data_IF_688027541066
#
_entry.id   IF_688027541066
#
_cell.length_a   1.000
_cell.length_b   1.000
_cell.length_c   1.000
_cell.angle_alpha   90.00
_cell.angle_beta   90.00
_cell.angle_gamma   90.00
#
_symmetry.space_group_name_H-M   'P 1'
#
loop_
_entity.id
_entity.type
_entity.pdbx_description
1 polymer ?
#
# COMPACT_ATOMS: atom_id res chain seq x y z
N UNK A 1 17.94 8.12 6.81
CA UNK A 1 18.68 6.93 6.24
C UNK A 1 17.53 5.59 6.61
N UNK A 2 17.36 4.66 5.54
CA UNK A 2 16.93 2.98 5.67
C UNK A 2 17.55 2.18 5.81
N UNK A 3 17.46 1.09 6.72
CA UNK A 3 17.89 -0.16 7.08
C UNK A 3 16.78 -1.09 6.65
N UNK A 4 17.78 -2.07 5.38
CA UNK A 4 16.87 -3.64 5.38
C UNK A 4 18.31 -4.49 5.70
N UNK A 5 17.58 -6.16 6.05
CA UNK A 5 18.56 -7.23 5.67
C UNK A 5 18.23 -7.92 4.74
N UNK A 6 19.67 -8.15 4.32
CA UNK A 6 19.41 -9.47 3.54
C UNK A 6 19.03 -10.97 3.72
N UNK A 7 19.42 -11.60 2.90
CA UNK A 7 18.63 -13.43 2.55
C UNK A 7 19.74 -13.87 4.12
N UNK A 8 20.78 -13.28 4.28
CA UNK A 8 21.83 -14.11 5.55
C UNK A 8 21.72 -13.05 6.66
N UNK A 9 20.90 -11.99 6.77
CA UNK A 9 20.39 -11.53 7.94
C UNK A 9 21.66 -10.33 8.30
N UNK A 10 22.33 -10.08 7.48
CA UNK A 10 23.32 -8.97 7.09
C UNK A 10 22.60 -7.96 7.05
N UNK A 11 22.92 -6.66 7.99
CA UNK A 11 22.04 -5.30 8.23
C UNK A 11 22.70 -4.30 7.04
N UNK A 12 21.97 -3.77 6.61
CA UNK A 12 22.40 -2.49 5.54
C UNK A 12 21.92 -0.97 5.63
N UNK A 13 22.32 0.05 5.83
CA UNK A 13 21.72 1.22 5.78
C UNK A 13 21.98 2.13 4.60
N UNK A 14 21.02 2.85 4.30
CA UNK A 14 20.97 3.73 3.13
C UNK A 14 20.17 4.73 2.87
N UNK A 15 20.54 5.60 1.70
CA UNK A 15 19.30 6.52 1.26
C UNK A 15 17.96 5.81 0.60
N UNK A 16 16.96 6.82 0.52
CA UNK A 16 15.70 6.18 -0.20
C UNK A 16 15.91 5.59 -1.43
N UNK A 17 17.37 6.21 -2.20
CA UNK A 17 17.61 5.30 -3.81
C UNK A 17 18.29 4.12 -3.24
N UNK A 18 19.24 4.53 -2.32
CA UNK A 18 19.56 2.68 -2.13
C UNK A 18 18.84 2.06 -1.30
N UNK A 19 17.91 1.86 -0.82
CA UNK A 19 16.68 1.25 -0.77
C UNK A 19 15.80 0.48 -2.16
N UNK A 20 16.08 1.17 -2.51
CA UNK A 20 15.06 1.05 -4.47
C UNK A 20 16.41 0.09 -4.89
N UNK A 21 17.39 0.34 -4.93
CA UNK A 21 18.49 0.00 -5.55
C UNK A 21 18.63 -1.38 -4.67
N UNK A 22 18.69 -1.83 -3.51
CA UNK A 22 18.26 -3.02 -2.80
C UNK A 22 17.17 -4.01 -3.08
N UNK A 23 16.23 -3.19 -2.97
CA UNK A 23 15.32 -4.06 -4.09
C UNK A 23 15.19 -4.36 -5.15
N UNK A 24 15.79 -3.60 -6.11
CA UNK A 24 16.18 -4.30 -7.43
C UNK A 24 17.20 -5.03 -7.95
N UNK A 25 17.90 -5.30 -6.86
CA UNK A 25 18.92 -6.67 -6.63
C UNK A 25 18.76 -7.55 -6.01
N UNK A 26 17.27 -7.61 -5.74
CA UNK A 26 17.10 -8.78 -4.62
C UNK A 26 17.63 -9.05 -3.20
N UNK A 27 19.04 -7.50 -2.70
CA UNK A 27 19.53 -7.44 -1.44
C UNK A 27 18.48 -7.62 -0.59
N UNK A 28 17.51 -6.55 -0.80
CA UNK A 28 16.25 -6.30 0.61
C UNK A 28 15.74 -7.39 0.61
N UNK A 29 15.73 -8.17 1.82
CA UNK A 29 15.25 -9.60 1.93
C UNK A 29 13.88 -8.99 2.99
N UNK A 30 14.36 -8.39 3.57
CA UNK A 30 13.33 -7.51 4.47
C UNK A 30 13.58 -6.18 5.40
N UNK A 31 12.96 -5.31 5.86
CA UNK A 31 13.13 -4.03 6.63
C UNK A 31 12.57 -4.18 7.77
N UNK A 32 13.56 -4.33 8.72
CA UNK A 32 13.48 -4.36 10.02
C UNK A 32 12.18 -3.56 11.14
N UNK A 33 12.62 -2.01 10.57
CA UNK A 33 11.91 -0.80 11.19
C UNK A 33 11.03 -1.17 11.06
N UNK A 34 10.06 -1.95 9.47
CA UNK A 34 8.85 -1.46 9.29
C UNK A 34 7.88 -2.34 10.61
N UNK A 35 6.91 -1.56 11.04
CA UNK A 35 5.53 -2.54 11.66
C UNK A 35 5.06 -3.20 10.55
N UNK A 36 4.38 -4.79 11.37
CA UNK A 36 3.95 -5.73 10.36
C UNK A 36 2.57 -4.64 9.34
N UNK A 37 1.55 -4.07 9.88
CA UNK A 37 0.98 -2.68 8.92
C UNK A 37 1.41 -2.24 8.02
N UNK A 38 2.60 -1.62 7.98
CA UNK A 38 3.46 -0.77 7.30
C UNK A 38 3.94 -1.62 6.07
N UNK A 39 3.95 -3.18 6.15
CA UNK A 39 4.31 -3.97 4.74
C UNK A 39 3.89 -3.44 3.68
N UNK A 40 2.80 -3.75 3.76
CA UNK A 40 1.87 -3.56 2.44
C UNK A 40 1.57 -2.20 2.09
N UNK A 41 1.88 -1.25 2.22
CA UNK A 41 1.69 0.26 2.34
C UNK A 41 3.48 0.49 1.52
N UNK A 42 4.39 0.16 2.25
CA UNK A 42 5.49 0.07 1.86
C UNK A 42 5.94 -0.49 0.34
N UNK A 43 5.51 -2.09 -0.02
CA UNK A 43 5.62 -2.44 -0.85
C UNK A 43 4.92 -1.76 -2.36
N UNK A 44 3.61 -0.95 -1.79
CA UNK A 44 2.79 -0.40 -2.49
C UNK A 44 3.42 0.94 -3.10
N UNK A 45 3.70 1.23 -2.12
CA UNK A 45 4.82 2.65 -2.65
C UNK A 45 5.74 2.78 -3.01
N UNK A 46 6.86 1.57 -3.09
CA UNK A 46 8.10 1.55 -3.61
C UNK A 46 7.74 0.93 -5.10
N UNK A 47 6.85 0.19 -4.84
CA UNK A 47 6.71 -0.22 -6.97
C UNK A 47 5.67 0.69 -7.59
N UNK A 48 5.16 1.61 -7.18
CA UNK A 48 4.43 2.60 -7.78
C UNK A 48 5.27 3.58 -8.09
N UNK A 49 6.23 3.88 -7.23
CA UNK A 49 7.19 4.79 -7.49
C UNK A 49 8.39 4.79 -8.59
N UNK A 50 8.87 2.88 -8.67
CA UNK A 50 9.51 2.86 -9.66
C UNK A 50 9.04 2.48 -10.72
N UNK A 51 7.58 1.94 -10.99
CA UNK A 51 7.17 1.92 -11.96
C UNK A 51 6.58 3.14 -12.83
N UNK A 52 6.29 3.99 -11.81
CA UNK A 52 5.99 5.92 -12.37
C UNK A 52 7.72 5.95 -13.18
N UNK A 53 8.88 5.67 -12.43
CA UNK A 53 10.11 6.40 -12.56
C UNK A 53 10.86 5.74 -14.18
N UNK A 54 10.58 4.55 -13.76
CA UNK A 54 11.02 3.80 -14.99
C UNK A 54 9.58 4.47 -16.47
N UNK A 55 8.64 4.35 -16.47
CA UNK A 55 7.97 4.05 -17.13
C UNK A 55 8.27 5.61 -18.30
N UNK A 56 8.33 6.60 -17.21
CA UNK A 56 8.80 7.87 -17.61
C UNK A 56 10.17 8.22 -18.20
N UNK A 57 11.06 7.38 -17.79
CA UNK A 57 12.57 7.12 -18.43
C UNK A 57 11.95 6.80 -19.67
N UNK A 58 11.07 5.75 -20.13
CA UNK A 58 11.17 5.17 -20.99
C UNK A 58 11.49 3.74 -21.23
N UNK A 59 12.20 2.93 -20.18
CA UNK A 59 12.65 2.12 -20.06
C UNK A 59 12.44 0.81 -18.98
N UNK A 60 12.70 -0.21 -19.24
CA UNK A 60 12.22 -1.61 -18.80
C UNK A 60 13.19 -2.13 -18.27
N UNK A 61 14.83 -1.70 -18.20
CA UNK A 61 15.37 -2.08 -17.16
C UNK A 61 15.53 -1.76 -16.11
N UNK A 62 15.41 -3.00 -15.02
CA UNK A 62 15.20 -2.30 -13.60
C UNK A 62 16.88 -1.96 -13.29
N UNK A 63 17.14 -0.72 -12.55
CA UNK A 63 18.57 -0.63 -12.40
C UNK A 63 18.97 -0.93 -11.00
N UNK A 64 20.29 -1.50 -10.60
CA UNK A 64 20.68 -2.49 -9.39
C UNK A 64 21.53 -1.31 -8.42
N UNK A 65 22.14 -0.25 -9.06
CA UNK A 65 22.74 1.11 -8.27
C UNK A 65 21.91 2.34 -7.91
N UNK A 66 23.10 2.92 -6.65
CA UNK A 66 21.97 3.82 -6.27
C UNK A 66 21.86 5.23 -6.73
N UNK A 67 22.89 5.77 -7.14
CA UNK A 67 22.77 7.00 -8.89
C UNK A 67 21.94 6.32 -9.62
N UNK A 68 21.92 5.51 -10.50
CA UNK A 68 20.69 5.27 -11.21
C UNK A 68 19.05 5.62 -10.80
N UNK A 69 19.03 4.95 -9.65
CA UNK A 69 17.74 5.17 -9.11
C UNK A 69 17.44 6.71 -8.25
N UNK A 70 18.74 6.96 -7.95
CA UNK A 70 18.74 8.75 -7.68
C UNK A 70 18.29 9.21 -8.98
N UNK A 71 18.75 9.01 -10.34
CA UNK A 71 18.52 10.13 -11.74
C UNK A 71 17.50 9.91 -12.42
N UNK A 72 16.50 8.98 -11.64
CA UNK A 72 14.96 8.35 -12.40
C UNK A 72 14.07 8.74 -11.59
N UNK A 73 14.78 8.62 -10.21
CA UNK A 73 13.74 9.24 -8.93
C UNK A 73 13.46 10.95 -9.32
N UNK A 74 14.70 11.62 -9.62
CA UNK A 74 14.71 12.97 -9.42
C UNK A 74 14.17 13.79 -10.92
N UNK A 75 14.05 12.96 -12.08
CA UNK A 75 13.67 12.88 -13.15
C UNK A 75 11.87 13.28 -13.11
N UNK A 76 11.51 12.50 -12.44
CA UNK A 76 10.10 12.56 -12.26
C UNK A 76 9.62 14.41 -11.27
N UNK A 77 10.58 14.74 -10.80
CA UNK A 77 10.62 15.89 -9.98
C UNK A 77 11.94 17.22 -10.32
N UNK A 78 11.86 17.20 -11.80
CA UNK A 78 12.97 18.00 -12.39
C UNK A 78 13.74 19.36 -11.70
N UNK A 79 12.26 20.38 -11.09
CA UNK A 79 12.50 21.69 -10.68
C UNK A 79 12.42 21.46 -9.02
N UNK A 80 12.11 20.51 -8.57
CA UNK A 80 11.85 19.94 -7.27
C UNK A 80 12.19 19.18 -6.49
N UNK A 81 13.89 18.66 -6.54
CA UNK A 81 14.98 17.90 -5.98
C UNK A 81 14.20 17.57 -4.54
N UNK A 82 14.00 18.46 -4.09
CA UNK A 82 13.95 18.43 -2.46
C UNK A 82 12.37 17.87 -2.08
N UNK A 83 11.39 17.37 -3.03
CA UNK A 83 10.25 16.19 -2.97
C UNK A 83 10.78 15.11 -2.63
N UNK A 84 11.97 14.70 -2.56
CA UNK A 84 12.63 13.25 -2.28
C UNK A 84 13.47 13.81 -0.74
N UNK A 85 13.27 14.52 -0.11
CA UNK A 85 14.00 14.40 1.11
C UNK A 85 12.49 14.95 2.29
N UNK A 86 13.18 14.11 3.59
CA UNK A 86 12.00 13.57 4.11
C UNK A 86 11.52 14.71 5.11
N UNK A 87 12.26 15.76 5.45
CA UNK A 87 11.93 17.20 6.02
C UNK A 87 12.73 18.01 5.27
N UNK A 88 12.19 19.11 4.85
CA UNK A 88 12.62 20.36 4.29
C UNK A 88 11.73 21.86 4.78
N UNK A 89 12.92 22.72 5.53
CA UNK A 89 12.32 23.73 5.88
C UNK A 89 11.45 24.57 5.16
N UNK A 90 11.44 24.56 3.86
CA UNK A 90 10.73 26.05 3.33
C UNK A 90 9.47 24.78 2.77
N UNK A 91 8.61 25.68 3.63
CA UNK A 91 7.34 24.89 3.17
C UNK A 91 6.70 25.44 2.20
N UNK A 92 7.06 26.68 1.67
CA UNK A 92 6.66 26.57 -0.06
C UNK A 92 7.09 25.35 -0.67
N UNK A 93 7.80 24.17 -0.27
CA UNK A 93 8.89 23.51 -1.40
C UNK A 93 8.03 22.47 -1.13
N UNK A 94 8.09 20.96 -1.79
CA UNK A 94 7.47 19.92 -1.28
C UNK A 94 8.47 19.15 -0.36
N UNK A 95 7.94 18.48 0.56
CA UNK A 95 8.90 17.24 0.89
C UNK A 95 8.26 16.07 0.62
N UNK A 96 8.74 14.30 1.11
CA UNK A 96 8.52 13.93 -0.10
C UNK A 96 7.13 13.16 1.36
N UNK A 97 6.26 12.90 0.42
CA UNK A 97 4.87 12.70 0.63
C UNK A 97 4.45 13.92 1.96
N UNK A 98 4.51 14.92 1.83
CA UNK A 98 3.89 16.21 2.36
C UNK A 98 3.92 17.14 1.43
N UNK A 99 2.81 17.58 1.21
CA UNK A 99 2.73 18.52 -0.04
C UNK A 99 3.22 20.28 0.50
N UNK A 100 3.66 21.02 -0.50
CA UNK A 100 3.55 22.34 -0.57
C UNK A 100 2.31 23.39 0.39
N UNK A 101 3.06 24.10 1.09
CA UNK A 101 1.60 25.24 1.60
C UNK A 101 1.45 25.75 0.25
N UNK A 102 -0.06 26.53 -0.55
CA UNK A 102 -0.48 27.03 -1.32
C UNK A 102 0.31 28.69 -1.03
N UNK A 103 -0.23 29.12 0.02
CA UNK A 103 0.38 30.29 0.71
C UNK A 103 1.14 30.44 1.86
N UNK A 104 2.07 31.33 2.31
CA UNK A 104 3.16 31.15 3.58
C UNK A 104 1.60 31.57 4.59
N UNK A 105 0.41 31.97 4.53
CA UNK A 105 -0.17 32.04 5.80
C UNK A 105 -0.73 30.82 6.20
N UNK A 106 -0.80 30.01 5.13
CA UNK A 106 -1.44 28.56 5.71
C UNK A 106 -0.86 27.61 6.34
N UNK A 107 0.71 28.27 6.84
CA UNK A 107 1.55 27.44 8.21
C UNK A 107 0.47 27.48 9.54
N UNK A 108 -0.36 28.71 9.50
CA UNK A 108 -0.99 28.65 10.49
C UNK A 108 -2.15 27.69 10.81
N UNK A 109 -2.39 27.10 9.62
CA UNK A 109 -3.36 25.46 10.52
C UNK A 109 -2.78 24.78 10.86
N UNK A 110 -1.65 24.29 10.52
CA UNK A 110 -0.34 23.51 11.58
C UNK A 110 -0.23 23.63 12.71
N UNK A 111 -1.56 23.48 13.28
CA UNK A 111 -1.50 23.82 15.07
C UNK A 111 -0.95 22.46 15.67
N UNK A 112 -1.42 21.23 15.40
CA UNK A 112 -1.21 19.73 16.25
C UNK A 112 -0.10 19.72 15.78
N UNK A 113 1.13 18.80 17.19
CA UNK A 113 2.22 19.07 17.03
C UNK A 113 1.99 17.31 17.87
N UNK A 114 3.12 16.50 16.86
CA UNK A 114 3.36 14.81 17.19
C UNK A 114 4.36 14.69 17.12
N UNK A 115 5.05 13.85 18.56
CA UNK A 115 6.02 14.23 18.92
C UNK A 115 6.09 12.83 18.52
N UNK A 116 5.93 11.69 18.06
CA UNK A 116 6.47 10.50 17.66
C UNK A 116 5.72 10.06 16.60
N UNK A 117 6.52 8.88 15.26
CA UNK A 117 5.96 8.89 14.55
C UNK A 117 4.77 7.45 14.32
N UNK A 118 4.71 6.65 15.82
CA UNK A 118 3.90 6.23 16.06
C UNK A 118 2.46 6.86 16.69
N UNK A 119 2.65 8.14 17.07
CA UNK A 119 1.41 8.77 17.16
C UNK A 119 1.09 9.60 15.78
N UNK A 120 1.60 9.64 14.55
CA UNK A 120 1.60 10.20 13.27
C UNK A 120 0.81 8.57 12.43
N UNK A 121 0.98 7.82 12.67
CA UNK A 121 0.41 6.22 11.97
C UNK A 121 -0.70 6.33 12.22
N UNK A 122 -1.67 4.99 11.14
CA UNK A 122 -2.95 5.00 11.38
C UNK A 122 -3.63 4.08 12.18
N UNK A 123 -3.14 3.99 13.25
CA UNK A 123 -3.66 2.61 14.37
C UNK A 123 -4.46 3.85 15.39
N UNK A 124 -5.65 3.10 15.27
CA UNK A 124 -6.77 3.58 16.09
C UNK A 124 -6.73 2.95 17.05
N UNK A 125 -5.96 3.08 18.47
CA UNK A 125 -6.06 2.11 19.74
C UNK A 125 -6.77 2.30 20.45
N UNK A 126 -7.35 1.08 21.49
CA UNK A 126 -8.19 1.80 22.76
C UNK A 126 -7.38 2.03 23.81
N UNK A 127 -7.11 3.13 24.11
CA UNK A 127 -6.75 4.07 25.24
C UNK A 127 -6.52 3.00 26.53
N UNK A 128 -4.99 2.86 26.93
CA UNK A 128 -5.17 2.13 27.84
C UNK A 128 -4.93 0.07 28.16
N UNK A 129 -5.71 -0.03 27.36
CA UNK A 129 -6.04 -1.84 26.53
C UNK A 129 -5.35 -1.97 25.36
N UNK A 130 -5.18 -1.33 24.45
CA UNK A 130 -3.89 -2.36 23.37
C UNK A 130 -2.54 -1.30 23.07
N UNK A 131 -1.79 -1.22 21.84
CA UNK A 131 -0.69 -0.60 21.85
C UNK A 131 -0.69 1.04 22.30
N UNK A 132 0.18 1.27 23.42
CA UNK A 132 0.24 2.59 23.30
C UNK A 132 1.01 3.56 23.00
N UNK A 133 0.20 4.55 22.31
CA UNK A 133 0.67 5.51 21.36
C UNK A 133 2.16 6.47 21.83
N UNK A 134 3.04 6.83 21.26
CA UNK A 134 4.00 8.13 21.34
C UNK A 134 4.68 7.38 22.62
N UNK A 135 5.60 6.11 22.16
CA UNK A 135 6.64 5.50 22.19
C UNK A 135 7.56 5.65 21.92
N UNK A 136 8.16 5.29 20.26
CA UNK A 136 9.07 6.09 19.53
C UNK A 136 9.89 7.31 20.13
N UNK A 137 9.89 7.62 20.82
CA UNK A 137 10.57 8.56 21.66
C UNK A 137 12.14 9.12 20.94
N UNK A 138 13.11 7.81 20.65
CA UNK A 138 14.31 7.76 19.61
C UNK A 138 13.87 7.36 18.30
N UNK A 139 12.99 7.83 17.91
CA UNK A 139 12.87 7.80 16.07
C UNK A 139 13.94 8.15 15.32
N UNK A 140 14.17 6.88 14.70
CA UNK A 140 15.60 7.39 13.59
C UNK A 140 14.48 7.93 12.22
N UNK A 141 14.71 8.51 10.84
CA UNK A 141 14.30 9.24 9.96
C UNK A 141 13.55 8.30 9.44
N UNK A 142 13.67 6.38 9.49
CA UNK A 142 13.17 5.38 8.35
C UNK A 142 11.54 5.26 9.40
N UNK A 143 11.72 5.86 10.74
CA UNK A 143 10.01 5.28 10.95
C UNK A 143 9.16 6.27 10.76
N UNK A 144 9.81 7.73 10.83
CA UNK A 144 8.82 8.49 9.70
C UNK A 144 8.33 8.56 9.02
N UNK A 145 9.21 8.36 8.23
CA UNK A 145 9.15 7.73 6.60
C UNK A 145 7.81 6.58 6.39
N UNK A 146 8.27 5.21 7.37
CA UNK A 146 7.09 4.52 7.26
C UNK A 146 5.93 4.94 7.86
N UNK A 147 5.42 5.43 8.72
CA UNK A 147 4.36 6.32 9.14
C UNK A 147 4.23 6.95 8.24
N UNK A 148 4.91 8.27 7.56
CA UNK A 148 4.48 8.78 6.41
C UNK A 148 3.45 7.60 5.36
N UNK A 149 4.25 7.12 5.03
CA UNK A 149 3.49 6.16 3.86
C UNK A 149 2.43 5.33 3.94
N UNK A 150 2.34 4.97 5.57
CA UNK A 150 1.29 4.08 5.85
C UNK A 150 0.07 5.42 6.00
N UNK A 151 -0.02 6.17 7.35
CA UNK A 151 -0.66 7.52 6.65
C UNK A 151 -1.12 7.72 5.43
N UNK A 152 -0.25 8.58 4.46
CA UNK A 152 -0.57 8.80 3.39
C UNK A 152 -0.93 7.98 2.56
N UNK A 153 -0.79 6.71 2.12
CA UNK A 153 -1.67 6.33 1.09
C UNK A 153 -2.37 4.95 1.89
N UNK A 154 -2.88 4.86 2.77
CA UNK A 154 -3.87 3.88 3.55
C UNK A 154 -5.11 4.65 4.25
N UNK A 155 -4.97 5.54 4.88
CA UNK A 155 -5.35 5.81 5.96
C UNK A 155 -7.19 6.13 5.83
N UNK A 156 -8.17 5.99 6.06
CA UNK A 156 -9.34 6.06 6.05
C UNK A 156 -9.74 7.74 7.38
N UNK A 157 -11.49 7.13 6.58
CA UNK A 157 -12.23 8.93 7.58
C UNK A 157 -11.76 8.76 9.25
N UNK A 158 -12.15 9.74 9.79
CA UNK A 158 -11.68 9.68 11.12
C UNK A 158 -12.22 11.49 11.42
N UNK A 159 -13.30 11.27 11.27
CA UNK A 159 -14.54 12.69 11.35
C UNK A 159 -14.22 13.96 10.34
N UNK A 160 -14.46 14.70 11.10
CA UNK A 160 -14.13 16.18 10.00
C UNK A 160 -12.96 16.68 10.19
N UNK A 161 -12.30 17.00 9.03
CA UNK A 161 -10.76 17.44 8.89
C UNK A 161 -9.65 16.54 8.47
N UNK A 162 -10.36 15.28 8.47
CA UNK A 162 -9.62 14.51 8.62
C UNK A 162 -10.04 12.68 7.13
N UNK A 163 -9.93 13.34 6.09
CA UNK A 163 -10.66 12.51 4.99
C UNK A 163 -9.93 11.42 4.52
N UNK A 164 -10.16 10.46 4.13
CA UNK A 164 -9.63 8.88 4.19
C UNK A 164 -8.47 9.31 2.22
N UNK A 165 -8.24 7.74 1.53
CA UNK A 165 -7.89 8.04 0.61
C UNK A 165 -8.59 7.36 -0.14
N UNK A 166 -8.37 8.05 -1.54
CA UNK A 166 -9.62 7.38 -2.87
C UNK A 166 -9.39 5.81 -2.98
N UNK A 167 -8.43 5.33 -2.67
CA UNK A 167 -8.11 3.78 -2.99
C UNK A 167 -9.47 3.04 -2.46
N UNK A 168 -10.49 3.36 -1.94
CA UNK A 168 -11.50 2.86 -0.80
C UNK A 168 -12.32 2.79 -0.98
N UNK A 169 -13.57 2.08 -1.12
CA UNK A 169 -15.01 2.08 -0.70
C UNK A 169 -15.89 3.33 0.05
N UNK A 170 -14.94 3.77 0.84
CA UNK A 170 -15.54 5.22 1.44
C UNK A 170 -15.00 4.74 2.97
N UNK A 171 -15.54 6.31 3.74
CA UNK A 171 -15.90 6.21 5.14
C UNK A 171 -14.80 5.32 6.07
N UNK A 172 -15.39 3.94 6.61
CA UNK A 172 -14.66 2.81 7.62
C UNK A 172 -13.96 1.88 6.78
N UNK A 173 -13.99 2.03 4.86
CA UNK A 173 -13.30 0.91 4.87
C UNK A 173 -11.83 1.26 4.44
N UNK A 174 -11.12 0.13 3.96
CA UNK A 174 -9.65 -0.39 3.97
C UNK A 174 -9.21 -0.43 2.64
N UNK A 175 -7.97 -0.01 2.39
CA UNK A 175 -7.44 -0.64 1.02
C UNK A 175 -6.57 -2.10 1.26
N UNK A 176 -7.42 -2.80 0.85
CA UNK A 176 -7.39 -4.26 0.88
C UNK A 176 -5.91 -4.70 -0.75
N UNK A 177 -5.25 -5.50 -0.37
CA UNK A 177 -3.88 -6.05 -1.01
C UNK A 177 -4.49 -7.36 -1.48
N UNK A 178 -4.84 -7.72 -2.62
CA UNK A 178 -5.14 -9.66 -2.95
C UNK A 178 -3.43 -9.30 -4.33
N UNK A 179 -2.46 -10.09 -3.93
CA UNK A 179 -1.52 -10.34 -5.10
C UNK A 179 -0.84 -11.77 -5.10
N UNK A 180 -0.26 -11.94 -6.85
CA UNK A 180 0.87 -13.45 -6.40
C UNK A 180 2.12 -12.73 -6.05
N UNK A 181 2.81 -13.12 -5.13
CA UNK A 181 3.70 -12.63 -4.60
C UNK A 181 4.95 -13.93 -4.32
N UNK A 182 6.25 -13.72 -5.38
CA UNK A 182 7.13 -14.88 -5.26
C UNK A 182 7.42 -14.83 -3.49
N UNK A 183 8.40 -16.03 -3.17
CA UNK A 183 8.54 -16.82 -2.08
C UNK A 183 10.16 -15.84 -2.68
N UNK A 184 10.81 -15.60 -0.94
CA UNK A 184 11.96 -15.34 -1.25
C UNK A 184 12.65 -13.18 -1.17
N UNK A 185 12.10 -13.06 -0.15
CA UNK A 185 12.06 -11.35 0.34
C UNK A 185 11.30 -10.45 -0.19
N UNK A 186 11.62 -9.09 0.10
CA UNK A 186 10.95 -7.87 -0.45
C UNK A 186 11.28 -7.96 -1.69
N UNK A 187 12.75 -8.20 -2.23
CA UNK A 187 12.86 -7.61 -3.65
C UNK A 187 12.54 -8.53 -4.62
N UNK A 188 12.47 -9.54 -4.20
CA UNK A 188 11.64 -10.54 -5.48
C UNK A 188 10.21 -9.77 -5.77
N UNK A 189 9.41 -9.71 -4.71
CA UNK A 189 8.02 -9.40 -4.54
C UNK A 189 8.02 -7.67 -5.49
N UNK A 190 8.57 -6.83 -5.24
CA UNK A 190 9.45 -5.52 -5.65
C UNK A 190 9.77 -6.10 -7.27
N UNK A 191 10.15 -6.51 -7.93
CA UNK A 191 10.71 -6.92 -9.27
C UNK A 191 9.86 -7.56 -9.96
N UNK A 192 9.09 -8.51 -9.26
CA UNK A 192 7.75 -8.78 -10.58
C UNK A 192 6.97 -7.68 -10.53
N UNK A 193 6.47 -7.10 -9.25
CA UNK A 193 5.18 -5.89 -9.32
C UNK A 193 5.82 -5.15 -10.03
N UNK A 194 7.11 -4.66 -9.86
CA UNK A 194 7.18 -3.66 -10.88
C UNK A 194 7.34 -3.95 -12.70
N UNK A 195 7.76 -4.43 -13.10
CA UNK A 195 8.28 -5.30 -14.23
C UNK A 195 6.41 -5.99 -14.72
N UNK A 196 5.61 -6.07 -13.77
CA UNK A 196 4.06 -6.07 -14.66
C UNK A 196 3.34 -4.66 -14.76
N UNK A 197 3.95 -3.93 -14.00
CA UNK A 197 2.84 -2.69 -14.12
C UNK A 197 3.52 -2.07 -15.01
N UNK A 198 4.87 -1.97 -15.98
CA UNK A 198 5.74 -1.83 -16.96
C UNK A 198 4.87 -2.59 -18.31
N UNK A 199 5.45 -3.83 -18.20
CA UNK A 199 4.76 -4.30 -19.07
C UNK A 199 3.04 -3.80 -19.28
N UNK A 200 1.88 -3.69 -18.30
CA UNK A 200 0.57 -3.28 -18.58
C UNK A 200 0.64 -1.77 -18.94
N UNK A 201 1.67 -0.49 -18.62
CA UNK A 201 1.72 0.55 -18.67
C UNK A 201 1.90 0.24 -20.74
N UNK A 202 3.32 -0.38 -20.84
CA UNK A 202 3.46 -0.27 -22.55
C UNK A 202 2.26 -1.29 -23.75
N UNK A 203 1.16 -1.91 -22.79
CA UNK A 203 0.54 -2.38 -23.57
C UNK A 203 -0.72 -1.77 -23.93
N UNK A 204 -0.70 -0.50 -23.04
CA UNK A 204 -1.87 0.36 -23.08
C UNK A 204 -1.58 1.78 -22.93
N UNK A 205 -1.26 2.15 -24.61
CA UNK A 205 -0.87 3.47 -25.26
C UNK A 205 -1.82 4.62 -24.38
N UNK A 206 -3.58 4.35 -24.26
CA UNK A 206 -4.62 4.91 -23.71
C UNK A 206 -4.59 4.89 -22.34
N UNK A 207 -3.52 4.65 -21.60
CA UNK A 207 -3.19 4.63 -20.17
C UNK A 207 -4.08 6.37 -19.91
N UNK A 208 -4.16 6.51 -18.53
CA UNK A 208 -4.68 7.86 -18.01
C UNK A 208 -3.39 7.99 -17.24
N UNK A 209 -2.35 9.36 -18.37
CA UNK A 209 -1.61 10.16 -17.39
C UNK A 209 -1.71 11.31 -17.02
N UNK A 210 -1.15 11.59 -16.17
CA UNK A 210 -1.51 13.24 -15.30
C UNK A 210 -0.60 13.41 -13.83
N UNK A 211 -1.03 13.50 -13.10
CA UNK A 211 -0.36 14.01 -11.66
C UNK A 211 0.24 12.69 -11.39
N UNK A 212 1.50 12.02 -10.96
CA UNK A 212 2.03 11.10 -10.27
C UNK A 212 2.08 10.98 -8.85
N UNK A 213 3.02 11.99 -8.59
CA UNK A 213 3.16 12.24 -7.19
C UNK A 213 2.26 13.11 -6.42
N UNK A 214 1.28 12.61 -5.67
CA UNK A 214 0.65 14.37 -5.12
C UNK A 214 1.22 14.91 -4.28
N UNK A 215 2.42 14.67 -3.66
CA UNK A 215 3.03 15.67 -2.67
C UNK A 215 3.76 17.06 -3.62
N UNK A 216 3.58 16.72 -4.45
CA UNK A 216 4.82 17.96 -5.53
C UNK A 216 3.30 18.51 -5.80
N UNK A 217 2.32 18.87 -5.00
CA UNK A 217 1.19 19.77 -5.98
C UNK A 217 0.95 20.53 -4.22
N UNK A 218 0.61 21.68 -4.40
CA UNK A 218 0.25 22.71 -3.30
C UNK A 218 -0.70 22.24 -2.35
N UNK A 219 -1.20 22.40 -1.16
CA UNK A 219 -2.50 21.67 -0.55
C UNK A 219 -2.52 22.95 0.56
N UNK A 220 -3.60 23.75 0.11
CA UNK A 220 -4.28 24.21 1.67
C UNK A 220 -5.50 24.06 2.06
N UNK A 221 -5.94 22.64 1.77
CA UNK A 221 -6.81 22.19 2.45
C UNK A 221 -8.48 22.15 2.15
N UNK A 222 -8.52 22.90 0.76
CA UNK A 222 -9.93 23.31 0.59
C UNK A 222 -10.29 22.77 -0.17
N UNK A 223 -9.72 22.75 -1.67
CA UNK A 223 -9.74 21.69 -2.74
C UNK A 223 -9.33 20.54 -3.09
N UNK A 224 -9.76 19.44 -3.73
CA UNK A 224 -9.73 18.32 -4.17
C UNK A 224 -9.20 18.49 -5.43
N UNK A 225 -8.67 17.54 -6.06
CA UNK A 225 -7.48 16.91 -6.91
C UNK A 225 -8.89 16.47 -7.81
N UNK A 226 -8.83 16.89 -9.04
CA UNK A 226 -9.50 15.86 -10.46
C UNK A 226 -9.07 14.37 -10.26
N UNK A 227 -9.52 13.67 -10.09
CA UNK A 227 -9.17 11.55 -10.22
C UNK A 227 -8.66 11.98 -11.72
N UNK A 228 -9.71 12.08 -13.09
CA UNK A 228 -9.42 12.27 -14.40
C UNK A 228 -8.01 12.97 -14.17
N UNK A 229 -7.36 13.58 -13.88
CA UNK A 229 -6.21 14.41 -14.37
C UNK A 229 -5.13 13.82 -13.53
N UNK A 230 -5.26 12.24 -12.71
CA UNK A 230 -4.01 11.82 -12.08
C UNK A 230 -3.78 11.01 -13.04
N UNK A 231 -2.19 10.47 -13.05
CA UNK A 231 -2.15 9.14 -13.61
C UNK A 231 -2.51 7.59 -12.91
N UNK A 232 -2.74 6.59 -13.77
CA UNK A 232 -3.25 5.25 -12.97
C UNK A 232 -2.54 4.89 -11.64
N UNK A 233 -1.59 5.24 -11.94
CA UNK A 233 -0.02 4.79 -10.45
C UNK A 233 -0.01 6.20 -9.32
N UNK A 234 -0.63 6.82 -9.87
CA UNK A 234 -0.56 8.31 -8.90
C UNK A 234 -0.19 7.93 -7.41
N UNK A 235 0.83 7.77 -6.45
CA UNK A 235 1.16 7.87 -5.29
C UNK A 235 -0.16 9.18 -4.40
N UNK A 236 -0.77 8.38 -3.26
CA UNK A 236 -1.60 9.51 -2.84
C UNK A 236 -1.33 10.22 -1.23
N UNK A 237 -1.72 11.58 -1.51
CA UNK A 237 -1.50 11.89 0.21
C UNK A 237 -2.64 12.35 0.74
N UNK A 238 -3.44 11.55 1.80
CA UNK A 238 -4.50 11.83 2.58
C UNK A 238 -4.62 12.87 3.53
N UNK A 239 -3.49 13.40 3.67
CA UNK A 239 -3.35 13.71 5.05
C UNK A 239 -2.43 15.23 4.78
N UNK A 240 -2.81 16.11 5.46
CA UNK A 240 -1.68 17.71 5.32
C UNK A 240 -1.01 17.18 6.47
N UNK A 241 0.69 17.04 6.34
CA UNK A 241 1.32 16.99 7.21
C UNK A 241 2.73 17.27 6.84
N UNK A 242 3.54 18.35 8.06
CA UNK A 242 4.62 18.44 7.49
C UNK A 242 5.66 18.51 8.93
N UNK A 243 6.48 17.54 8.86
CA UNK A 243 7.51 17.03 9.19
C UNK A 243 8.87 18.44 9.80
N UNK A 244 9.77 18.33 10.69
CA UNK A 244 9.91 19.67 10.95
C UNK A 244 11.39 18.91 11.97
N UNK A 245 12.60 19.39 11.63
CA UNK A 245 13.69 19.21 13.02
C UNK A 245 13.60 19.90 14.30
N UNK A 246 13.68 19.15 15.09
CA UNK A 246 13.43 20.28 16.46
C UNK A 246 14.81 19.75 17.16
N UNK A 247 15.86 20.23 17.14
CA UNK A 247 17.13 19.82 17.75
C UNK A 247 17.46 18.75 16.83
N UNK A 248 17.86 17.47 17.18
CA UNK A 248 18.31 16.13 16.61
C UNK A 248 17.00 15.52 16.79
N UNK A 249 15.79 15.89 17.23
CA UNK A 249 14.43 14.80 16.94
C UNK A 249 13.87 15.92 16.08
N UNK A 250 12.77 14.55 15.41
CA UNK A 250 12.13 15.20 14.49
C UNK A 250 10.45 14.99 14.97
N UNK A 251 9.94 16.16 14.67
CA UNK A 251 8.60 15.96 14.94
C UNK A 251 7.41 16.57 13.93
N UNK A 252 5.89 15.91 13.69
CA UNK A 252 5.30 16.08 12.57
C UNK A 252 4.12 17.76 13.40
N UNK A 253 3.72 18.45 12.24
CA UNK A 253 2.54 19.21 12.15
C UNK A 253 1.72 18.50 11.61
N UNK A 254 0.41 18.81 12.24
CA UNK A 254 -0.76 18.37 11.05
C UNK A 254 -1.96 19.62 11.34
N UNK A 255 -2.48 19.49 9.95
CA UNK A 255 -3.63 20.01 9.91
C UNK A 255 -4.64 19.15 9.17
N UNK A 256 -5.92 20.10 9.14
CA UNK A 256 -7.39 19.42 8.92
C UNK A 256 -7.51 20.11 7.26
N UNK A 257 -8.51 19.17 6.25
CA UNK A 257 -8.93 19.74 5.24
C UNK A 257 -9.83 19.69 5.46
N UNK A 258 -10.89 20.95 4.47
CA UNK A 258 -12.14 20.73 4.00
C UNK A 258 -13.13 20.02 3.65
N UNK A 259 -12.37 19.17 2.71
CA UNK A 259 -12.57 17.91 1.19
C UNK A 259 -11.30 16.83 1.29
N UNK A 260 -11.94 15.85 0.79
CA UNK A 260 -10.46 14.61 0.49
C UNK A 260 -9.53 15.44 -0.57
N UNK A 261 -8.39 14.89 -0.35
CA UNK A 261 -7.17 15.18 -1.45
C UNK A 261 -7.35 15.03 -2.87
N UNK A 262 -8.61 13.99 -3.59
CA UNK A 262 -8.68 13.49 -4.51
C UNK A 262 -10.23 13.44 -4.63
N UNK A 263 -11.01 13.92 -5.55
CA UNK A 263 -12.43 13.80 -5.74
C UNK A 263 -12.62 12.25 -5.97
N UNK A 264 -12.96 11.72 -5.54
CA UNK A 264 -13.10 10.30 -5.67
C UNK A 264 -14.61 9.49 -4.99
N UNK A 265 -15.21 10.37 -4.08
CA UNK A 265 -16.27 9.64 -3.29
C UNK A 265 -16.96 8.54 -4.70
N UNK A 266 -17.49 9.30 -5.52
CA UNK A 266 -17.99 8.79 -6.40
C UNK A 266 -17.75 7.47 -7.24
N UNK A 267 -16.83 7.05 -6.94
CA UNK A 267 -15.83 5.84 -7.71
C UNK A 267 -15.84 4.73 -6.53
N UNK A 268 -16.02 4.86 -6.04
CA UNK A 268 -16.09 3.71 -4.56
C UNK A 268 -14.70 2.73 -4.79
N UNK A 269 -13.72 3.43 -4.82
CA UNK A 269 -12.27 2.72 -4.86
C UNK A 269 -11.99 2.25 -6.49
N UNK A 270 -13.28 2.71 -7.13
CA UNK A 270 -12.65 2.72 -8.98
C UNK A 270 -11.85 3.07 -9.13
N UNK A 271 -10.28 2.63 -8.68
CA UNK A 271 -9.30 3.86 -8.79
C UNK A 271 -8.23 2.89 -10.08
N UNK A 272 -8.87 1.92 -10.44
CA UNK A 272 -7.21 0.85 -10.84
C UNK A 272 -6.38 0.75 -10.40
N UNK A 273 -6.65 0.43 -9.03
CA UNK A 273 -5.67 -0.03 -8.08
C UNK A 273 -4.89 -1.14 -8.46
N UNK A 274 -3.63 -1.32 -8.66
CA UNK A 274 -3.45 -2.86 -9.29
C UNK A 274 -3.30 -3.99 -8.12
N UNK A 275 -3.42 -3.59 -6.84
CA UNK A 275 -3.87 -4.45 -5.77
C UNK A 275 -5.10 -4.79 -5.21
N UNK A 276 -5.85 -3.81 -5.57
CA UNK A 276 -7.51 -3.89 -4.82
C UNK A 276 -8.20 -4.65 -5.38
N UNK A 277 -8.85 -5.82 -5.23
CA UNK A 277 -9.68 -6.57 -5.80
C UNK A 277 -11.42 -5.44 -6.02
N UNK A 278 -11.98 -6.09 -7.02
CA UNK A 278 -13.50 -5.32 -7.13
C UNK A 278 -14.65 -5.96 -7.15
N UNK A 279 -15.70 -5.87 -6.19
CA UNK A 279 -17.01 -6.34 -6.72
C UNK A 279 -16.65 -7.00 -8.33
N UNK A 280 -17.47 -8.18 -8.79
CA UNK A 280 -17.36 -8.64 -10.04
C UNK A 280 -19.09 -7.54 -10.65
N UNK A 281 -19.89 -6.95 -9.90
CA UNK A 281 -20.72 -5.91 -10.54
C UNK A 281 -20.01 -4.92 -10.63
N UNK A 282 -18.53 -4.73 -10.34
CA UNK A 282 -17.67 -3.46 -10.61
C UNK A 282 -18.59 -1.95 -9.68
N UNK A 283 -19.64 -2.22 -8.89
CA UNK A 283 -20.04 -1.81 -7.64
C UNK A 283 -19.41 -0.41 -6.61
N UNK A 284 -17.88 -1.58 -6.15
CA UNK A 284 -17.16 -1.17 -5.49
C UNK A 284 -16.14 -1.62 -4.83
N UNK A 285 -14.91 -0.94 -4.63
CA UNK A 285 -14.27 -2.37 -4.05
C UNK A 285 -14.02 -3.28 -3.23
N UNK A 286 -13.69 -4.21 -2.82
CA UNK A 286 -13.86 -5.36 -1.92
C UNK A 286 -13.47 -5.05 -0.53
N UNK A 287 -14.09 -4.92 1.03
CA UNK A 287 -13.50 -4.49 1.93
C UNK A 287 -13.34 -5.57 2.66
N UNK A 288 -12.53 -6.18 3.22
CA UNK A 288 -13.02 -7.25 4.42
C UNK A 288 -13.48 -6.50 5.59
N UNK A 289 -14.15 -7.52 6.31
CA UNK A 289 -14.63 -7.57 7.65
C UNK A 289 -13.46 -7.89 8.76
N UNK A 290 -13.99 -7.50 10.18
CA UNK A 290 -12.59 -7.72 11.09
C UNK A 290 -12.41 -9.29 11.37
N UNK A 291 -13.70 -9.91 10.68
CA UNK A 291 -13.10 -11.88 10.59
C UNK A 291 -11.71 -11.90 9.84
N UNK A 292 -11.19 -10.97 8.79
CA UNK A 292 -10.07 -11.13 8.02
C UNK A 292 -10.19 -12.28 7.15
N UNK A 293 -9.35 -13.11 6.60
CA UNK A 293 -9.23 -13.66 5.50
C UNK A 293 -9.40 -14.91 5.87
N UNK A 294 -10.43 -15.40 6.05
CA UNK A 294 -10.32 -17.06 6.91
C UNK A 294 -11.22 -18.16 5.16
N UNK A 295 -10.63 -18.80 5.59
CA UNK A 295 -10.97 -20.15 3.70
C UNK A 295 -12.31 -19.87 3.25
N UNK A 296 -13.10 -19.67 3.35
CA UNK A 296 -14.32 -18.75 2.78
C UNK A 296 -14.13 -17.73 2.01
N UNK A 297 -13.59 -16.56 3.10
CA UNK A 297 -13.06 -15.64 2.10
C UNK A 297 -11.98 -15.44 1.10
N UNK A 298 -11.11 -16.70 1.45
CA UNK A 298 -9.88 -16.52 0.30
C UNK A 298 -10.53 -17.14 -0.81
N UNK A 299 -11.61 -18.12 -0.62
CA UNK A 299 -12.55 -18.81 -1.91
C UNK A 299 -13.08 -17.68 -2.32
N UNK A 300 -13.97 -17.08 -1.99
CA UNK A 300 -14.41 -15.22 -2.52
C UNK A 300 -13.81 -14.90 -3.24
N UNK A 301 -12.53 -14.42 -3.13
CA UNK A 301 -11.52 -13.79 -3.49
C UNK A 301 -10.92 -14.28 -4.56
N UNK A 302 -10.73 -15.65 -4.80
CA UNK A 302 -10.50 -16.41 -6.20
C UNK A 302 -12.28 -16.78 -7.41
N UNK A 303 -13.38 -16.73 -6.47
CA UNK A 303 -14.41 -16.73 -7.21
C UNK A 303 -14.68 -15.55 -8.11
N UNK A 304 -14.41 -15.42 -9.73
CA UNK A 304 -14.62 -14.51 -10.41
C UNK A 304 -16.01 -14.26 -10.58
N UNK A 305 -16.68 -14.80 -10.24
CA UNK A 305 -18.11 -14.74 -10.19
C UNK A 305 -18.70 -13.69 -9.22
N UNK A 306 -17.83 -13.18 -8.26
CA UNK A 306 -18.00 -12.37 -7.01
C UNK A 306 -16.62 -11.33 -6.71
N UNK A 307 -15.73 -11.89 -7.30
CA UNK A 307 -14.57 -10.90 -7.51
C UNK A 307 -13.70 -10.79 -8.74
N UNK A 308 -14.11 -9.31 -9.12
CA UNK A 308 -12.83 -9.05 -10.41
C UNK A 308 -11.34 -8.96 -9.87
N UNK A 309 -10.00 -9.53 -10.34
CA UNK A 309 -9.24 -10.13 -9.69
C UNK A 309 -8.39 -8.29 -10.18
N UNK A 310 -7.35 -7.84 -9.17
CA UNK A 310 -6.85 -6.80 -8.86
C UNK A 310 -5.66 -7.24 -10.13
N UNK A 311 -4.93 -6.29 -10.90
CA UNK A 311 -3.71 -6.69 -11.88
C UNK A 311 -2.82 -7.51 -11.49
N UNK A 312 -2.44 -7.29 -10.26
CA UNK A 312 -0.96 -8.01 -9.62
C UNK A 312 -1.61 -9.26 -9.14
N UNK A 313 -3.06 -9.48 -9.19
CA UNK A 313 -3.62 -11.09 -9.02
C UNK A 313 -3.57 -11.85 -9.81
N UNK A 314 -3.52 -11.33 -11.14
CA UNK A 314 -3.82 -12.46 -12.32
C UNK A 314 -2.36 -12.68 -12.68
N UNK A 315 -1.96 -14.40 -13.28
CA UNK A 315 -1.09 -14.75 -13.45
C UNK A 315 -0.07 -14.44 -15.03
N UNK A 316 0.87 -14.28 -14.57
CA UNK A 316 1.86 -13.95 -15.91
C UNK A 316 2.84 -15.01 -16.57
N UNK A 317 3.03 -15.68 -17.55
CA UNK A 317 4.29 -16.17 -18.48
C UNK A 317 5.43 -16.32 -17.55
N UNK A 318 6.18 -14.80 -17.66
CA UNK A 318 7.35 -15.18 -17.01
C UNK A 318 7.10 -15.23 -15.68
N UNK A 319 5.88 -14.91 -14.84
CA UNK A 319 6.04 -15.64 -13.49
C UNK A 319 6.82 -16.91 -12.88
N UNK A 320 7.75 -17.06 -12.31
CA UNK A 320 8.82 -18.04 -11.59
C UNK A 320 7.41 -19.70 -11.77
N UNK A 321 8.32 -20.54 -12.00
CA UNK A 321 7.24 -21.76 -12.23
C UNK A 321 6.83 -22.74 -10.87
N UNK A 322 7.52 -21.93 -9.92
CA UNK A 322 7.72 -22.33 -8.25
C UNK A 322 7.36 -21.27 -7.37
N UNK A 323 7.43 -21.54 -6.11
CA UNK A 323 7.53 -20.28 -5.17
C UNK A 323 6.73 -19.11 -4.79
N UNK A 324 5.55 -18.96 -6.06
CA UNK A 324 4.53 -18.43 -5.63
C UNK A 324 3.28 -18.13 -4.58
N UNK A 325 2.64 -17.51 -4.14
CA UNK A 325 1.40 -17.23 -3.13
C UNK A 325 0.77 -15.83 -3.65
N UNK A 326 -0.84 -16.71 -3.52
CA UNK A 326 -1.42 -15.43 -3.50
C UNK A 326 -1.66 -14.88 -2.23
N UNK A 327 -1.56 -13.64 -2.08
CA UNK A 327 -1.89 -12.99 -0.77
C UNK A 327 -2.62 -12.24 -0.27
N UNK A 328 -3.06 -12.23 0.69
CA UNK A 328 -4.79 -11.50 1.06
C UNK A 328 -3.76 -10.28 1.92
N UNK A 329 -4.27 -9.12 2.33
CA UNK A 329 -3.69 -8.42 3.33
C UNK A 329 -4.77 -7.07 3.02
N UNK A 330 -5.29 -6.63 4.64
CA UNK A 330 -5.81 -5.37 4.89
C UNK A 330 -5.44 -5.40 6.25
N UNK A 331 -4.89 -4.03 6.92
CA UNK A 331 -5.94 -3.38 7.59
C UNK A 331 -7.36 -3.10 7.76
N UNK A 332 -7.91 -4.06 8.72
CA UNK A 332 -9.07 -3.66 8.82
C UNK A 332 -9.48 -2.62 9.57
N UNK A 333 -10.61 -1.51 8.86
CA UNK A 333 -10.93 -0.32 10.00
C UNK A 333 -12.20 -0.31 10.19
N UNK A 334 -12.87 -0.34 11.48
CA UNK A 334 -14.23 0.04 12.34
C UNK A 334 -14.19 1.37 12.40
N UNK A 335 -15.31 1.87 12.84
CA UNK A 335 -16.15 3.13 13.10
C UNK A 335 -15.27 3.75 14.43
N UNK A 336 -13.93 4.45 14.25
CA UNK A 336 -13.64 4.70 15.34
C UNK A 336 -12.46 4.11 16.03
N UNK A 337 -12.32 2.62 15.12
CA UNK A 337 -11.11 1.78 15.88
C UNK A 337 -10.56 0.56 14.70
N UNK A 338 -9.60 -0.06 14.91
CA UNK A 338 -8.85 -1.02 13.83
C UNK A 338 -9.53 -2.24 14.58
N UNK A 339 -9.82 -2.85 13.47
CA UNK A 339 -10.43 -4.37 13.83
C UNK A 339 -9.29 -5.58 13.92
N UNK A 340 -8.65 -4.89 13.23
CA UNK A 340 -7.77 -5.96 13.28
C UNK A 340 -6.71 -6.66 11.97
N UNK A 341 -4.86 -6.23 12.01
CA UNK A 341 -4.44 -6.70 10.60
C UNK A 341 -4.25 -7.81 10.56
N UNK A 342 -5.01 -8.07 9.04
CA UNK A 342 -5.31 -9.56 8.48
C UNK A 342 -4.24 -9.88 7.34
N UNK A 343 -3.75 -10.89 7.43
CA UNK A 343 -2.79 -11.21 6.39
C UNK A 343 -2.85 -13.19 6.11
N UNK A 344 -3.26 -12.71 5.02
CA UNK A 344 -3.34 -14.68 4.79
C UNK A 344 -2.57 -15.11 3.58
N UNK A 345 -1.74 -15.85 3.31
CA UNK A 345 -0.75 -16.50 2.27
C UNK A 345 -0.56 -17.79 2.08
N UNK A 346 -1.57 -18.09 0.55
CA UNK A 346 -1.93 -19.10 -0.06
C UNK A 346 -0.92 -19.78 -0.87
N UNK A 347 -0.02 -20.86 -0.58
CA UNK A 347 1.09 -20.80 -1.42
C UNK A 347 0.43 -21.89 -2.53
N UNK A 348 0.74 -20.90 -4.25
CA UNK A 348 -0.01 -21.56 -4.97
C UNK A 348 1.36 -22.95 -5.60
N UNK A 349 0.61 -23.68 -5.48
CA UNK A 349 1.36 -25.29 -5.52
C UNK A 349 2.57 -25.37 -6.90
N UNK A 350 3.60 -25.64 -6.91
CA UNK A 350 4.09 -25.81 -8.06
C UNK A 350 3.77 -27.05 -8.46
N UNK A 351 2.56 -27.78 -8.37
CA UNK A 351 1.42 -28.87 -8.85
C UNK A 351 0.23 -28.40 -9.59
N UNK A 352 0.33 -26.78 -9.88
CA UNK A 352 -0.74 -26.34 -10.45
C UNK A 352 -0.29 -26.47 -12.24
N UNK A 353 -0.01 -28.13 -12.54
CA UNK A 353 0.48 -27.61 -13.73
C UNK A 353 -0.52 -29.32 -14.19
N UNK A 354 -1.63 -29.21 -15.72
CA UNK A 354 -2.39 -30.18 -15.77
C UNK A 354 -1.56 -31.53 -15.75
N UNK A 355 -1.79 -32.47 -16.20
CA UNK A 355 -0.95 -33.85 -16.85
C UNK A 355 -0.12 -33.46 -18.49
N UNK A 356 0.20 -32.30 -18.96
CA UNK A 356 0.32 -31.90 -19.96
C UNK A 356 1.49 -30.62 -19.36
N UNK A 357 1.37 -30.02 -18.12
CA UNK A 357 2.44 -29.41 -18.23
C UNK A 357 1.98 -27.72 -18.27
N UNK A 358 0.45 -27.97 -18.10
CA UNK A 358 -0.10 -26.32 -18.31
C UNK A 358 -0.44 -25.84 -17.01
N UNK A 359 -0.56 -24.56 -16.92
CA UNK A 359 -0.71 -24.05 -15.97
C UNK A 359 -2.04 -24.37 -15.64
N UNK A 360 -2.27 -24.82 -14.00
CA UNK A 360 -4.10 -24.55 -13.91
C UNK A 360 -4.91 -23.59 -13.74
N UNK A 361 -5.54 -23.20 -14.15
CA UNK A 361 -6.26 -21.73 -13.78
C UNK A 361 -6.52 -21.42 -12.42
N UNK A 362 -6.26 -20.47 -11.87
CA UNK A 362 -6.27 -20.38 -10.87
C UNK A 362 -8.05 -20.31 -10.38
N UNK A 363 -8.66 -20.26 -11.29
CA UNK A 363 -10.35 -20.44 -11.09
C UNK A 363 -10.28 -21.38 -10.90
N UNK A 364 -10.41 -22.43 -11.10
CA UNK A 364 -10.12 -23.94 -11.11
C UNK A 364 -9.81 -24.31 -9.62
N UNK A 365 -9.24 -23.92 -8.78
CA UNK A 365 -8.48 -23.22 -7.66
C UNK A 365 -9.62 -22.84 -6.57
N UNK A 366 -9.90 -21.77 -7.13
CA UNK A 366 -11.17 -21.09 -6.45
C UNK A 366 -12.38 -22.07 -6.37
N UNK A 367 -12.89 -22.85 -7.18
CA UNK A 367 -13.96 -23.46 -7.03
C UNK A 367 -13.59 -24.78 -6.62
N UNK A 368 -12.55 -25.43 -6.46
CA UNK A 368 -12.41 -26.45 -5.19
C UNK A 368 -11.98 -25.84 -3.63
N UNK A 369 -11.26 -24.54 -4.18
CA UNK A 369 -11.65 -24.11 -2.30
C UNK A 369 -13.24 -23.75 -1.89
N UNK A 370 -13.81 -23.33 -2.77
CA UNK A 370 -15.17 -23.24 -2.22
C UNK A 370 -15.89 -24.22 -2.05
N UNK A 371 -15.57 -25.16 -2.83
CA UNK A 371 -16.73 -26.64 -2.26
C UNK A 371 -15.90 -27.39 -0.91
N UNK A 372 -14.62 -26.93 -0.87
CA UNK A 372 -13.94 -27.60 0.46
C UNK A 372 -14.63 -26.51 1.52
N UNK A 373 -14.41 -25.40 1.47
CA UNK A 373 -15.08 -24.36 2.83
C UNK A 373 -16.73 -24.54 2.89
N UNK A 374 -17.20 -25.12 1.80
CA UNK A 374 -18.91 -25.50 2.18
C UNK A 374 -18.92 -26.51 2.78
N UNK A 375 -18.17 -27.92 2.27
CA UNK A 375 -18.28 -28.72 2.87
C UNK A 375 -17.77 -29.16 4.62
N UNK A 376 -16.35 -27.97 4.63
CA UNK A 376 -15.99 -27.81 6.20
C UNK A 376 -17.04 -26.80 6.94
N UNK A 377 -17.97 -25.90 6.10
CA UNK A 377 -18.83 -25.41 6.95
C UNK A 377 -19.90 -26.29 7.22
N UNK A 378 -20.09 -27.35 6.63
CA UNK A 378 -21.91 -28.28 7.33
C UNK A 378 -21.32 -29.23 8.10
N UNK A 379 -20.32 -29.65 8.02
CA UNK A 379 -19.09 -30.52 9.08
C UNK A 379 -19.59 -29.60 10.27
N UNK A 380 -19.01 -28.33 10.53
CA UNK A 380 -19.20 -27.53 11.47
C UNK A 380 -20.40 -27.31 11.90
N UNK A 381 -21.35 -27.03 11.30
CA UNK A 381 -22.82 -26.44 11.75
C UNK A 381 -23.64 -28.11 12.41
N UNK A 382 -23.12 -29.45 11.67
CA UNK A 382 -23.46 -30.83 12.04
C UNK A 382 -23.27 -30.22 13.58
N UNK A 383 -22.10 -30.48 14.05
CA UNK A 383 -21.03 -30.41 15.43
C UNK A 383 -21.45 -29.62 16.39
N UNK A 384 -21.96 -28.29 15.63
CA UNK A 384 -22.56 -27.32 16.85
C UNK A 384 -23.84 -27.91 17.48
N UNK A 385 -24.51 -27.99 16.75
CA UNK A 385 -26.15 -28.79 16.38
C UNK A 385 -25.79 -29.53 17.57
N UNK A 386 -24.99 -30.87 17.45
CA UNK A 386 -24.47 -31.96 18.41
C UNK A 386 -24.02 -31.36 19.82
N UNK A 387 -23.06 -30.47 19.91
CA UNK A 387 -22.98 -30.05 21.04
C UNK A 387 -24.10 -29.31 21.72
N UNK A 388 -24.81 -28.45 21.07
CA UNK A 388 -25.75 -27.68 21.96
C UNK A 388 -26.79 -28.95 22.55
N UNK A 389 -27.01 -29.91 21.68
CA UNK A 389 -27.86 -31.30 22.09
C UNK A 389 -27.04 -32.32 23.62
N UNK A 390 -25.98 -32.15 23.71
CA UNK A 390 -24.92 -32.61 25.03
C UNK A 390 -25.46 -31.05 26.42
N UNK A 391 -25.92 -30.25 26.28
CA UNK A 391 -26.27 -29.43 26.66
C UNK A 391 -27.39 -29.37 27.76
#
# INVERSE_FOLDING_TARGET
MIGWQDERGDTHRGSLFAAFAALASGQAWSFPALRPHQREPWHAFTVQVAALALIHAGTDTLPTTEAAWRDLLLALTPNQPEAWELVVDDWSKPALLQPPTAQGTDRAAYKNRVPTPDALDMLVTAKNHDLKQERMIAADDEHWLFALVTLQTTEGFLGAGNYGISRMNGGFASRMSLGIRPTGGAGRAFRRDVERLLADARARPDRRTGTTLLWTVPWDGTASLDYNKLDELYVEICRRVRLQRSGDAIEACTAGSKCARVAASELKGKTRDPWAPMKADGSTSHTPTGAGFGYRQMATLLDKAKITRPHLAEPHPDDDRDGLSIVAAALVRGQGKTEGLHRRAIRTPAALRDANGNRLPLDRIGVVAKQRAEEGYEASRRLSRALISLV
#
